data_IF_816598246458
#
_entry.id   IF_816598246458
#
_cell.length_a   1.000
_cell.length_b   1.000
_cell.length_c   1.000
_cell.angle_alpha   90.00
_cell.angle_beta   90.00
_cell.angle_gamma   90.00
#
_symmetry.space_group_name_H-M   'P 1'
#
loop_
_entity.id
_entity.type
_entity.pdbx_description
1 polymer ?
#
# COMPACT_ATOMS: atom_id res chain seq x y z
N UNK A 1 -11.23 4.49 11.63
CA UNK A 1 -10.31 3.85 10.56
C UNK A 1 -10.16 4.32 9.71
N UNK A 2 -9.41 4.85 9.03
CA UNK A 2 -9.68 5.14 7.40
C UNK A 2 -9.24 3.75 6.92
N UNK A 3 -9.43 3.99 5.52
CA UNK A 3 -8.65 3.13 4.46
C UNK A 3 -8.63 3.92 3.27
N UNK A 4 -7.30 3.50 3.19
CA UNK A 4 -6.76 4.21 1.82
C UNK A 4 -6.29 2.80 0.75
N UNK A 5 -6.92 2.98 -0.44
CA UNK A 5 -6.71 2.53 -1.74
C UNK A 5 -5.59 3.25 -2.47
N UNK A 6 -5.09 2.35 -3.47
CA UNK A 6 -3.79 3.10 -4.04
C UNK A 6 -3.84 2.11 -5.25
N UNK A 7 -3.68 2.68 -6.49
CA UNK A 7 -3.58 1.67 -7.82
C UNK A 7 -1.90 2.08 -8.18
N UNK A 8 -0.97 1.61 -8.60
CA UNK A 8 0.23 2.05 -8.98
C UNK A 8 0.12 1.08 -10.07
N UNK A 9 0.67 1.91 -11.81
CA UNK A 9 1.70 1.08 -12.65
C UNK A 9 2.93 1.17 -12.58
N UNK A 10 3.23 0.63 -13.10
CA UNK A 10 4.80 0.56 -13.04
C UNK A 10 5.16 -0.29 -14.64
N UNK A 11 6.52 0.12 -14.92
CA UNK A 11 7.33 -0.06 -17.02
C UNK A 11 6.97 -2.28 -16.20
N UNK A 12 7.02 -2.26 -17.79
CA UNK A 12 7.11 -3.71 -17.69
C UNK A 12 8.35 -4.48 -16.95
N UNK A 13 9.73 -3.96 -17.46
CA UNK A 13 10.80 -4.08 -16.95
C UNK A 13 11.11 -4.40 -15.42
N UNK A 14 10.07 -3.65 -14.59
CA UNK A 14 10.39 -3.13 -13.59
C UNK A 14 9.61 -3.79 -12.59
N UNK A 15 8.61 -4.52 -13.05
CA UNK A 15 7.42 -5.62 -12.25
C UNK A 15 8.12 -6.21 -11.11
N UNK A 16 9.13 -7.20 -11.15
CA UNK A 16 9.94 -7.98 -10.62
C UNK A 16 10.48 -7.44 -9.15
N UNK A 17 11.32 -6.01 -9.93
CA UNK A 17 12.25 -5.79 -8.38
C UNK A 17 11.19 -4.76 -7.57
N UNK A 18 10.07 -4.38 -8.76
CA UNK A 18 8.88 -3.18 -7.86
C UNK A 18 8.17 -4.14 -6.66
N UNK A 19 7.46 -5.57 -7.59
CA UNK A 19 6.90 -6.35 -6.11
C UNK A 19 7.51 -6.73 -5.10
N UNK A 20 8.86 -7.10 -5.24
CA UNK A 20 10.05 -7.53 -4.13
C UNK A 20 10.05 -6.01 -3.31
N UNK A 21 10.02 -5.18 -3.63
CA UNK A 21 9.85 -3.87 -3.21
C UNK A 21 8.68 -3.50 -2.28
N UNK A 22 7.75 -3.64 -2.63
CA UNK A 22 6.55 -3.07 -2.20
C UNK A 22 5.93 -4.14 -1.25
N UNK A 23 6.54 -5.51 -1.22
CA UNK A 23 6.09 -6.65 -0.37
C UNK A 23 7.44 -5.90 1.04
N UNK A 24 8.30 -5.61 0.89
CA UNK A 24 9.42 -4.91 1.77
C UNK A 24 8.27 -4.13 2.39
N UNK A 25 7.79 -2.83 1.81
CA UNK A 25 6.98 -1.89 2.10
C UNK A 25 6.11 -2.08 2.89
N UNK A 26 5.20 -3.04 2.31
CA UNK A 26 4.16 -3.13 3.36
C UNK A 26 4.07 -3.99 4.84
N UNK A 27 5.42 -5.09 4.51
CA UNK A 27 6.19 -5.55 5.82
C UNK A 27 6.57 -4.68 6.47
N UNK A 28 6.92 -3.38 6.21
CA UNK A 28 7.54 -2.24 7.35
C UNK A 28 6.18 -1.69 7.68
N UNK A 29 5.64 -1.35 7.45
CA UNK A 29 4.57 -0.65 7.77
C UNK A 29 3.93 -1.22 9.03
N UNK A 30 3.41 -2.52 8.56
CA UNK A 30 2.65 -3.30 9.79
C UNK A 30 3.62 -3.62 10.70
N UNK A 31 4.41 -3.43 10.47
CA UNK A 31 5.68 -4.26 11.58
C UNK A 31 6.32 -2.85 12.55
N UNK A 32 6.20 -1.69 12.06
CA UNK A 32 6.87 -0.68 12.55
C UNK A 32 6.15 0.44 12.78
N UNK A 33 4.87 1.05 12.31
CA UNK A 33 3.34 1.78 12.63
C UNK A 33 2.49 0.84 13.50
N UNK A 34 2.38 1.58 15.06
CA UNK A 34 1.49 1.03 15.69
C UNK A 34 0.12 1.09 14.97
N UNK A 35 -0.14 2.22 14.46
CA UNK A 35 -1.56 2.37 13.77
C UNK A 35 -1.65 2.18 12.39
N UNK A 36 -0.66 1.47 11.24
CA UNK A 36 -1.05 0.46 10.45
C UNK A 36 -1.47 -0.78 10.42
N UNK A 37 -3.12 -1.00 10.69
CA UNK A 37 -3.69 -2.55 10.70
C UNK A 37 -3.25 -3.77 9.70
N UNK A 38 -3.26 -2.84 8.63
CA UNK A 38 -3.44 -3.89 7.32
C UNK A 38 -2.75 -3.11 6.37
N UNK A 39 -1.77 -3.93 5.68
CA UNK A 39 -1.73 -3.58 4.20
C UNK A 39 -1.07 -4.82 3.22
N UNK A 40 -2.33 -4.61 2.57
CA UNK A 40 -2.59 -5.69 1.49
C UNK A 40 -1.85 -5.45 -0.29
N UNK A 41 -1.58 -6.52 -0.55
CA UNK A 41 -0.53 -5.80 -1.72
C UNK A 41 -1.53 -6.87 -2.87
N UNK A 42 -1.90 -6.53 -4.18
CA UNK A 42 -2.38 -7.32 -5.12
C UNK A 42 -1.71 -6.72 -6.48
N UNK A 43 -2.15 -8.19 -7.33
CA UNK A 43 -1.05 -7.90 -8.61
C UNK A 43 -2.72 -8.05 -9.61
N UNK A 44 -2.75 -7.14 -10.61
CA UNK A 44 -4.13 -7.50 -11.65
C UNK A 44 -3.92 -8.76 -12.44
N UNK A 45 -4.95 -9.55 -12.62
CA UNK A 45 -4.66 -10.65 -13.17
C UNK A 45 -4.31 -10.53 -14.54
N UNK A 46 -4.61 -9.96 -15.17
CA UNK A 46 -4.63 -9.37 -17.06
C UNK A 46 -3.50 -8.62 -17.10
N UNK A 47 -3.26 -7.93 -16.00
CA UNK A 47 -1.68 -7.13 -16.41
C UNK A 47 -0.97 -6.95 -15.01
N UNK A 48 0.30 -7.64 -15.25
CA UNK A 48 1.25 -8.07 -14.52
C UNK A 48 1.76 -6.54 -13.78
N UNK A 49 1.86 -5.53 -14.31
CA UNK A 49 2.06 -4.22 -14.09
C UNK A 49 1.35 -3.42 -13.57
N UNK A 50 0.13 -3.91 -13.17
CA UNK A 50 -0.59 -2.60 -11.93
C UNK A 50 -1.20 -3.78 -10.76
N UNK A 51 -0.86 -2.80 -10.10
CA UNK A 51 -0.67 -3.24 -8.70
C UNK A 51 -1.85 -2.70 -8.14
N UNK A 52 -3.03 -3.34 -6.59
CA UNK A 52 -3.37 -2.53 -5.78
C UNK A 52 -3.08 -2.68 -4.46
N UNK A 53 -3.15 -1.03 -3.73
CA UNK A 53 -2.84 -1.32 -2.53
C UNK A 53 -4.34 -1.36 -1.40
N UNK A 54 -3.93 -1.82 -0.42
CA UNK A 54 -4.82 -2.04 0.40
C UNK A 54 -4.91 -1.87 1.81
N UNK A 55 -4.71 -0.27 2.10
CA UNK A 55 -4.13 0.41 3.32
C UNK A 55 -4.80 0.50 4.90
N UNK A 56 -5.30 -0.23 5.83
CA UNK A 56 -5.86 0.45 6.70
C UNK A 56 -5.18 0.69 8.14
N UNK A 57 -5.42 2.12 8.43
CA UNK A 57 -4.81 2.80 9.58
C UNK A 57 -5.97 3.42 10.61
N UNK A 58 -5.41 3.72 11.88
CA UNK A 58 -6.68 3.35 12.98
C UNK A 58 -6.96 5.09 13.01
N UNK A 59 -6.59 6.16 12.00
CA UNK A 59 -6.83 7.51 12.39
C UNK A 59 -6.36 7.78 11.00
N UNK A 60 -6.54 9.52 11.33
CA UNK A 60 -5.92 9.94 10.32
C UNK A 60 -4.36 10.54 10.92
N UNK A 61 -4.06 10.35 12.00
CA UNK A 61 -2.87 11.22 12.45
C UNK A 61 -1.85 9.42 12.65
N UNK A 62 -2.12 8.80 12.05
CA UNK A 62 -1.56 7.10 11.81
C UNK A 62 -1.11 7.12 10.09
N UNK A 63 -2.18 7.78 10.20
CA UNK A 63 -1.99 7.92 8.02
C UNK A 63 -0.65 9.04 8.29
N UNK A 64 -0.63 10.22 8.71
CA UNK A 64 0.08 11.25 8.30
C UNK A 64 1.81 10.63 9.01
N UNK A 65 1.47 9.81 9.75
CA UNK A 65 3.04 9.41 10.85
C UNK A 65 3.39 7.95 9.71
N UNK A 66 2.55 7.34 8.59
CA UNK A 66 3.13 6.73 7.81
C UNK A 66 4.00 7.60 6.49
N UNK A 67 3.26 8.88 5.86
CA UNK A 67 3.50 9.27 4.75
C UNK A 67 4.72 9.92 5.55
N UNK A 68 5.13 10.22 6.77
CA UNK A 68 6.39 11.05 7.13
C UNK A 68 7.13 9.72 7.64
N UNK A 69 7.41 8.95 7.52
CA UNK A 69 7.94 7.84 8.02
C UNK A 69 9.16 7.25 7.29
N UNK A 70 10.43 7.22 7.58
CA UNK A 70 11.93 6.90 7.24
C UNK A 70 11.40 6.13 6.24
N UNK A 71 11.02 4.31 6.62
CA UNK A 71 9.93 3.48 5.70
C UNK A 71 9.38 4.06 4.70
N UNK A 72 8.42 4.92 4.35
CA UNK A 72 7.66 5.09 3.55
C UNK A 72 8.64 6.45 2.49
N UNK A 73 9.58 6.96 2.95
CA UNK A 73 10.15 8.07 2.32
C UNK A 73 10.83 7.00 1.53
N UNK A 74 11.60 6.25 2.14
CA UNK A 74 12.98 5.44 1.24
C UNK A 74 12.30 4.81 0.37
N UNK A 75 11.19 4.24 0.48
CA UNK A 75 10.39 3.57 -0.53
C UNK A 75 9.58 4.44 -1.76
N UNK A 76 9.26 5.11 -1.65
CA UNK A 76 8.88 6.24 -2.73
C UNK A 76 10.67 6.74 -3.84
N UNK A 77 11.49 6.88 -2.69
CA UNK A 77 13.01 7.28 -3.31
C UNK A 77 13.22 5.41 -4.38
N UNK A 78 12.91 4.68 -3.32
CA UNK A 78 13.52 3.41 -4.30
C UNK A 78 12.24 3.36 -5.47
N UNK A 79 11.66 3.22 -5.69
CA UNK A 79 10.31 2.74 -6.41
C UNK A 79 10.11 3.93 -7.65
N UNK A 80 10.80 5.22 -7.67
CA UNK A 80 10.52 6.67 -8.39
C UNK A 80 10.61 6.29 -9.69
N UNK A 81 11.66 5.53 -10.16
CA UNK A 81 11.72 5.36 -11.62
C UNK A 81 11.08 4.17 -12.03
N UNK A 82 10.46 3.34 -11.53
CA UNK A 82 9.79 2.46 -12.10
C UNK A 82 8.25 2.91 -11.96
N UNK A 83 8.08 3.22 -11.12
CA UNK A 83 5.95 3.86 -11.22
C UNK A 83 5.78 4.84 -12.34
N UNK A 84 4.84 4.54 -13.65
CA UNK A 84 4.52 5.28 -14.08
C UNK A 84 3.39 6.02 -13.98
N UNK A 85 2.45 5.53 -13.06
CA UNK A 85 0.62 5.82 -12.80
C UNK A 85 0.81 6.14 -11.37
N UNK A 86 0.07 6.58 -10.53
CA UNK A 86 -0.08 6.51 -9.30
C UNK A 86 -1.46 7.53 -9.05
N UNK A 87 -2.58 6.59 -9.03
CA UNK A 87 -4.07 6.84 -8.11
C UNK A 87 -3.68 6.50 -7.16
N UNK A 88 -4.88 7.29 -5.62
CA UNK A 88 -5.36 6.77 -4.77
C UNK A 88 -6.90 7.20 -4.37
N UNK A 89 -7.07 6.68 -3.28
CA UNK A 89 -8.33 7.12 -2.41
C UNK A 89 -8.76 7.03 -0.86
N UNK A 90 -9.37 7.83 -0.53
CA UNK A 90 -9.55 7.68 1.01
C UNK A 90 -11.08 6.95 0.80
N UNK A 91 -11.31 6.27 1.93
CA UNK A 91 -12.85 5.61 1.58
C UNK A 91 -12.71 5.69 3.64
N UNK A 92 -14.29 5.80 4.20
CA UNK A 92 -14.94 5.69 5.35
C UNK A 92 -15.87 4.21 5.50
N UNK A 93 -14.90 3.78 6.20
CA UNK A 93 -16.00 2.21 6.04
C UNK A 93 -17.42 2.41 6.69
N UNK A 94 -18.26 2.11 6.25
CA UNK A 94 -19.54 1.93 6.57
C UNK A 94 -20.24 0.50 6.87
N UNK A 95 -19.22 -0.28 6.54
CA UNK A 95 -19.79 -1.83 7.04
C UNK A 95 -18.58 -2.48 6.77
N UNK A 96 -18.40 -3.26 7.81
CA UNK A 96 -16.95 -3.91 8.08
C UNK A 96 -17.11 -5.29 8.46
N UNK A 97 -17.04 -6.44 7.50
CA UNK A 97 -17.12 -7.62 8.43
C UNK A 97 -15.65 -8.39 8.60
N UNK A 98 -15.26 -8.34 10.30
CA UNK A 98 -14.34 -8.34 11.20
C UNK A 98 -13.78 -9.56 11.06
N UNK A 99 -15.05 -10.89 10.76
CA UNK A 99 -14.35 -11.90 11.13
C UNK A 99 -15.01 -12.87 9.77
N UNK A 100 -14.20 -13.70 9.30
CA UNK A 100 -14.62 -14.57 8.01
C UNK A 100 -15.96 -15.33 8.55
N UNK A 101 -16.55 -16.00 7.52
CA UNK A 101 -17.75 -16.55 7.72
C UNK A 101 -17.40 -18.07 8.06
N UNK A 102 -17.74 -19.19 8.68
CA UNK A 102 -17.50 -20.45 8.78
C UNK A 102 -18.50 -21.09 8.10
#
# INVERSE_FOLDING_TARGET
MLLHTAHLRVHAEAVEPFRVRLLRHAHDSVTHEAGCTRFDVHQERGNPTLFLLFECYADEAAFELHRTSPHYLAFREDVKDWVVERTWWYWNPINVTLEPKL
#
